data_IF_729040966097
#
_entry.id   IF_729040966097
#
_cell.length_a   1.000
_cell.length_b   1.000
_cell.length_c   1.000
_cell.angle_alpha   90.00
_cell.angle_beta   90.00
_cell.angle_gamma   90.00
#
_symmetry.space_group_name_H-M   'P 1'
#
loop_
_entity.id
_entity.type
_entity.pdbx_description
1 polymer ?
#
# COMPACT_ATOMS: atom_id res chain seq x y z
N UNK A 1 38.17 -9.83 -2.50
CA UNK A 1 37.54 -8.79 -4.37
C UNK A 1 36.30 -9.28 -4.18
N UNK A 2 35.91 -10.38 -4.54
CA UNK A 2 34.63 -10.77 -4.96
C UNK A 2 33.47 -10.32 -4.60
N UNK A 3 33.08 -10.36 -2.85
CA UNK A 3 32.47 -10.05 -1.84
C UNK A 3 32.45 -8.81 -2.18
N UNK A 4 33.16 -7.80 -1.99
CA UNK A 4 33.18 -5.97 -2.07
C UNK A 4 32.59 -6.20 -3.58
N UNK A 5 32.96 -6.40 -4.41
CA UNK A 5 31.98 -6.29 -5.76
C UNK A 5 30.55 -6.79 -5.59
N UNK A 6 30.34 -8.21 -5.43
CA UNK A 6 29.02 -8.17 -4.97
C UNK A 6 28.10 -7.82 -3.95
N UNK A 7 28.68 -6.93 -3.01
CA UNK A 7 28.23 -6.35 -2.07
C UNK A 7 27.91 -4.59 -2.38
N UNK A 8 29.35 -4.49 -3.04
CA UNK A 8 29.51 -2.52 -3.13
C UNK A 8 28.53 -2.56 -4.37
N UNK A 9 27.79 -3.77 -5.33
CA UNK A 9 27.51 -2.92 -6.62
C UNK A 9 25.72 -2.47 -5.92
N UNK A 10 25.07 -3.94 -6.17
CA UNK A 10 24.13 -3.37 -5.44
C UNK A 10 24.23 -2.24 -4.62
N UNK A 11 24.68 -2.00 -3.52
CA UNK A 11 24.63 -1.03 -2.11
C UNK A 11 24.66 0.31 -3.17
N UNK A 12 25.88 0.68 -3.80
CA UNK A 12 25.82 1.74 -4.90
C UNK A 12 24.86 2.04 -5.73
N UNK A 13 23.91 1.01 -6.25
CA UNK A 13 22.41 1.11 -6.96
C UNK A 13 21.54 1.38 -5.96
N UNK A 14 21.29 1.02 -4.72
CA UNK A 14 20.42 1.56 -3.91
C UNK A 14 20.39 2.74 -3.46
N UNK A 15 21.86 3.18 -2.96
CA UNK A 15 22.12 4.73 -2.85
C UNK A 15 21.68 5.65 -4.02
N UNK A 16 22.15 4.97 -4.94
CA UNK A 16 22.29 6.15 -6.12
C UNK A 16 20.39 5.97 -6.87
N UNK A 17 19.64 5.03 -6.90
CA UNK A 17 18.28 5.16 -7.13
C UNK A 17 17.30 4.63 -6.35
N UNK A 18 17.54 4.47 -4.99
CA UNK A 18 16.59 5.06 -4.02
C UNK A 18 16.49 5.71 -3.03
N UNK A 19 17.85 6.02 -1.77
CA UNK A 19 18.44 6.74 -0.93
C UNK A 19 17.78 8.40 -1.51
N UNK A 20 19.26 8.58 -2.76
CA UNK A 20 19.35 9.90 -3.32
C UNK A 20 18.45 10.42 -4.11
N UNK A 21 16.61 9.83 -4.72
CA UNK A 21 15.83 11.06 -5.39
C UNK A 21 14.88 10.71 -4.19
N UNK A 22 14.68 10.03 -2.78
CA UNK A 22 14.12 10.09 -1.79
C UNK A 22 14.46 11.18 -0.97
N UNK A 23 15.97 11.13 -0.62
CA UNK A 23 16.54 12.71 -0.05
C UNK A 23 16.15 13.87 -0.60
N UNK A 24 16.37 14.02 -2.40
CA UNK A 24 16.01 14.86 -3.18
C UNK A 24 14.24 15.07 -3.24
N UNK A 25 13.61 14.20 -2.99
CA UNK A 25 12.21 14.69 -2.57
C UNK A 25 12.14 15.51 -1.36
N UNK A 26 12.57 14.92 -0.05
CA UNK A 26 12.66 15.61 1.26
C UNK A 26 13.38 16.98 0.74
N UNK A 27 14.50 17.66 0.18
CA UNK A 27 14.79 18.73 -0.17
C UNK A 27 13.60 19.22 -1.29
N UNK A 28 13.72 19.06 -2.03
CA UNK A 28 12.47 19.80 -2.62
C UNK A 28 10.94 19.53 -2.63
N UNK A 29 10.55 19.75 -1.46
CA UNK A 29 9.31 19.72 -0.56
C UNK A 29 9.51 20.99 0.20
N UNK A 30 10.58 21.37 0.62
CA UNK A 30 10.92 22.47 0.95
C UNK A 30 11.16 23.93 -0.31
N UNK A 31 10.79 23.62 -1.58
CA UNK A 31 10.75 24.47 -2.73
C UNK A 31 9.90 24.65 -3.66
N UNK A 32 9.41 25.84 -4.47
CA UNK A 32 8.98 26.19 -4.75
C UNK A 32 9.02 26.21 -6.39
N UNK A 33 9.94 24.75 -6.82
CA UNK A 33 10.60 24.95 -8.25
C UNK A 33 9.19 23.60 -9.05
N UNK A 34 9.29 23.95 -9.86
CA UNK A 34 7.96 23.50 -10.98
C UNK A 34 8.49 22.47 -11.93
N UNK A 35 10.28 21.97 -11.92
CA UNK A 35 10.11 21.44 -12.81
C UNK A 35 11.00 21.31 -13.83
N UNK A 36 11.62 22.91 -14.23
CA UNK A 36 11.57 23.13 -15.50
C UNK A 36 12.31 24.35 -15.01
N UNK A 37 13.77 24.38 -16.07
CA UNK A 37 14.83 25.16 -15.64
C UNK A 37 15.94 24.75 -14.29
N UNK A 38 16.78 25.60 -14.20
CA UNK A 38 17.68 25.79 -13.41
C UNK A 38 16.84 25.80 -11.85
N UNK A 39 17.89 25.59 -10.80
CA UNK A 39 17.27 25.51 -9.33
C UNK A 39 18.05 26.82 -9.41
N UNK A 40 18.58 27.37 -10.01
CA UNK A 40 19.19 28.53 -9.61
C UNK A 40 18.63 29.24 -10.70
N UNK A 41 17.52 30.02 -11.60
CA UNK A 41 16.75 30.76 -11.96
C UNK A 41 15.97 32.04 -11.50
N UNK A 42 16.25 33.42 -11.76
CA UNK A 42 16.40 34.45 -11.01
C UNK A 42 14.36 34.42 -10.67
N UNK A 43 13.67 33.42 -11.65
CA UNK A 43 12.58 33.32 -11.27
C UNK A 43 12.17 33.08 -9.89
N UNK A 44 12.69 31.65 -9.66
CA UNK A 44 12.87 31.37 -8.40
C UNK A 44 13.44 31.93 -6.67
N UNK A 45 14.52 32.37 -7.70
CA UNK A 45 15.88 33.50 -6.74
C UNK A 45 16.49 34.15 -6.99
N UNK A 46 15.79 35.47 -6.75
CA UNK A 46 16.57 36.54 -7.45
C UNK A 46 17.69 37.11 -6.52
N UNK A 47 18.51 36.43 -5.90
CA UNK A 47 19.97 37.23 -5.30
C UNK A 47 20.36 35.99 -4.57
N UNK A 48 20.43 34.44 -5.05
CA UNK A 48 21.46 33.72 -4.36
C UNK A 48 22.26 32.89 -4.85
N UNK A 49 23.24 32.79 -4.44
CA UNK A 49 24.31 31.23 -5.21
C UNK A 49 23.54 30.00 -4.91
N UNK A 50 23.30 29.62 -3.89
CA UNK A 50 22.97 28.10 -3.19
C UNK A 50 22.20 27.45 -3.07
N UNK A 51 21.43 26.23 -3.48
CA UNK A 51 20.39 25.42 -3.27
C UNK A 51 19.71 26.00 -1.72
N UNK A 52 20.44 26.29 -1.23
CA UNK A 52 19.79 26.59 0.57
C UNK A 52 19.55 27.57 0.85
N UNK A 53 19.66 28.84 -0.17
CA UNK A 53 20.21 29.97 0.08
C UNK A 53 18.74 30.88 -1.03
N UNK A 54 17.74 30.42 -0.50
CA UNK A 54 16.56 31.57 -0.97
C UNK A 54 15.73 31.62 -1.92
N UNK A 55 14.95 31.27 -2.68
CA UNK A 55 14.12 31.88 -3.23
C UNK A 55 13.21 31.03 -3.60
N UNK A 56 13.55 30.05 -4.10
CA UNK A 56 13.53 28.75 -4.26
C UNK A 56 12.62 28.57 -2.99
N UNK A 57 13.73 28.39 -2.35
CA UNK A 57 13.52 27.80 -0.65
C UNK A 57 11.85 28.44 -0.27
N UNK A 58 10.84 27.53 0.09
CA UNK A 58 9.09 28.09 0.43
C UNK A 58 9.26 27.89 1.97
N UNK A 59 10.14 26.96 2.23
CA UNK A 59 10.22 26.47 3.59
C UNK A 59 8.99 25.83 4.10
N UNK A 60 8.07 25.71 4.42
CA UNK A 60 6.98 24.68 4.87
C UNK A 60 5.61 25.19 4.35
N UNK A 61 5.74 25.93 3.77
CA UNK A 61 4.93 26.79 3.21
C UNK A 61 4.02 26.11 2.14
N UNK A 62 4.85 24.51 1.18
CA UNK A 62 3.89 24.05 0.76
C UNK A 62 2.64 22.76 1.46
N UNK A 63 3.46 22.41 2.54
CA UNK A 63 2.85 21.47 3.72
C UNK A 63 1.86 22.56 3.83
N UNK A 64 1.57 24.07 4.27
CA UNK A 64 0.67 25.01 5.06
C UNK A 64 -0.40 24.94 3.83
N UNK A 65 -0.15 25.80 2.61
CA UNK A 65 -0.08 24.95 1.38
C UNK A 65 -1.60 23.74 0.99
N UNK A 66 -1.02 22.62 1.31
CA UNK A 66 -1.40 21.47 1.22
C UNK A 66 -2.53 21.57 2.21
N UNK A 67 -2.24 21.65 3.60
CA UNK A 67 -3.40 21.10 4.73
C UNK A 67 -4.37 22.19 4.92
N UNK A 68 -4.28 23.53 4.21
CA UNK A 68 -5.52 25.01 4.22
C UNK A 68 -5.92 25.09 2.72
N UNK A 69 -5.13 25.08 1.87
CA UNK A 69 -5.58 25.56 0.81
C UNK A 69 -6.15 24.48 -0.22
N UNK A 70 -5.47 23.16 -0.42
CA UNK A 70 -5.48 22.17 -1.32
C UNK A 70 -6.60 21.28 -1.05
N UNK A 71 -7.55 22.03 -1.50
CA UNK A 71 -8.96 20.93 -1.37
C UNK A 71 -9.43 19.16 -1.38
N UNK A 72 -8.60 18.65 -2.33
CA UNK A 72 -8.35 17.62 -2.19
C UNK A 72 -7.43 16.61 -1.04
N UNK A 73 -6.41 17.49 -0.36
CA UNK A 73 -6.23 16.39 0.63
C UNK A 73 -6.05 16.00 1.59
N UNK A 74 -7.01 16.51 1.97
CA UNK A 74 -8.27 15.70 3.46
C UNK A 74 -9.08 14.69 3.06
N UNK A 75 -9.32 14.91 1.88
CA UNK A 75 -10.50 13.77 1.05
C UNK A 75 -9.23 12.34 0.62
N UNK A 76 -8.15 12.47 0.14
CA UNK A 76 -6.91 11.49 -0.07
C UNK A 76 -6.52 11.23 1.24
N UNK A 77 -6.14 12.18 2.30
CA UNK A 77 -5.23 11.48 3.54
C UNK A 77 -6.63 10.48 4.13
N UNK A 78 -8.00 10.83 4.44
CA UNK A 78 -9.00 10.12 4.61
C UNK A 78 -9.17 8.17 3.67
N UNK A 79 -9.43 8.64 2.64
CA UNK A 79 -9.17 7.65 1.75
C UNK A 79 -8.06 6.30 1.76
N UNK A 80 -6.73 7.17 2.18
CA UNK A 80 -5.27 6.66 1.95
C UNK A 80 -5.65 5.80 4.01
N UNK A 81 -6.23 6.05 4.59
CA UNK A 81 -6.78 6.05 5.86
C UNK A 81 -7.69 4.39 5.90
N UNK A 82 -8.81 5.08 5.02
CA UNK A 82 -9.73 3.88 4.88
C UNK A 82 -9.46 2.49 4.36
N UNK A 83 -8.30 2.88 2.91
CA UNK A 83 -7.53 1.79 2.25
C UNK A 83 -6.89 0.88 3.37
N UNK A 84 -5.89 1.87 4.24
CA UNK A 84 -5.20 1.13 5.11
C UNK A 84 -6.05 0.22 6.01
N UNK A 85 -7.32 0.69 7.09
CA UNK A 85 -8.00 -0.05 7.75
C UNK A 85 -8.93 -0.95 6.86
N UNK A 86 -9.26 -1.00 6.17
CA UNK A 86 -9.65 -2.41 5.25
C UNK A 86 -8.73 -3.39 4.76
N UNK A 87 -7.55 -2.62 4.48
CA UNK A 87 -6.40 -3.84 4.29
C UNK A 87 -6.33 -4.70 5.72
N UNK A 88 -5.92 -4.07 6.64
CA UNK A 88 -5.37 -4.24 7.96
C UNK A 88 -6.89 -5.29 8.55
N UNK A 89 -8.35 -4.80 8.37
CA UNK A 89 -9.44 -5.72 8.85
C UNK A 89 -10.26 -6.54 7.64
N UNK A 90 -9.67 -6.80 6.75
CA UNK A 90 -10.76 -7.43 6.03
C UNK A 90 -9.45 -7.64 5.45
N UNK A 91 -8.62 -7.62 4.50
CA UNK A 91 -8.05 -8.41 3.66
C UNK A 91 -6.99 -9.63 4.22
N UNK A 92 -6.53 -8.79 5.18
CA UNK A 92 -5.58 -9.35 6.12
C UNK A 92 -6.00 -10.54 6.87
N UNK A 93 -6.82 -10.85 7.64
CA UNK A 93 -7.76 -11.84 8.32
C UNK A 93 -8.68 -12.57 7.41
N UNK A 94 -8.43 -12.08 5.89
CA UNK A 94 -9.47 -13.30 4.61
C UNK A 94 -8.45 -13.79 4.03
N UNK A 95 -6.79 -13.57 3.89
CA UNK A 95 -5.95 -13.87 3.28
C UNK A 95 -5.21 -14.80 4.55
N UNK A 96 -5.24 -14.76 5.86
CA UNK A 96 -5.17 -15.42 7.29
C UNK A 96 -5.87 -16.61 7.47
N UNK A 97 -7.35 -16.61 6.49
CA UNK A 97 -8.53 -17.70 6.56
C UNK A 97 -8.28 -18.27 5.84
N UNK A 98 -8.33 -18.01 4.63
CA UNK A 98 -7.80 -18.91 3.46
C UNK A 98 -6.21 -20.04 3.48
N UNK A 99 -5.03 -19.35 3.95
CA UNK A 99 -4.25 -19.64 4.38
C UNK A 99 -4.36 -21.05 5.31
N UNK A 100 -5.26 -20.65 6.40
CA UNK A 100 -5.67 -22.10 7.65
C UNK A 100 -6.23 -23.24 7.00
N UNK A 101 -7.37 -22.64 5.95
CA UNK A 101 -8.29 -23.62 5.42
C UNK A 101 -7.34 -24.45 4.60
N UNK A 102 -5.98 -23.75 3.89
CA UNK A 102 -5.34 -24.49 2.81
C UNK A 102 -4.57 -25.51 3.50
N UNK A 103 -3.91 -25.48 4.69
CA UNK A 103 -2.74 -25.68 5.64
C UNK A 103 -3.96 -27.32 6.08
N UNK A 104 -4.92 -26.67 6.16
CA UNK A 104 -5.85 -28.06 6.94
C UNK A 104 -6.07 -29.11 6.12
N UNK A 105 -5.47 -29.03 4.72
CA UNK A 105 -5.24 -30.25 3.74
C UNK A 105 -6.43 -30.71 3.03
N UNK A 106 -7.57 -29.95 3.08
CA UNK A 106 -9.15 -29.92 2.12
C UNK A 106 -8.87 -30.60 0.56
N UNK A 107 -9.54 -31.34 0.56
CA UNK A 107 -9.17 -31.66 -0.98
C UNK A 107 -9.24 -30.57 -1.73
N UNK A 108 -8.48 -30.91 -2.72
CA UNK A 108 -8.13 -29.52 -3.90
C UNK A 108 -7.43 -28.55 -3.53
N UNK A 109 -6.57 -28.84 -2.04
CA UNK A 109 -6.00 -27.35 -1.68
C UNK A 109 -5.13 -26.96 -2.53
N UNK A 110 -4.54 -27.48 -3.49
CA UNK A 110 -3.43 -26.72 -4.21
C UNK A 110 -3.97 -26.14 -5.62
N UNK A 111 -5.20 -26.56 -5.78
CA UNK A 111 -5.87 -25.98 -7.09
C UNK A 111 -6.68 -24.33 -6.49
N UNK A 112 -7.49 -24.43 -5.31
CA UNK A 112 -7.80 -23.58 -4.25
C UNK A 112 -6.67 -22.19 -4.25
N UNK A 113 -5.50 -22.65 -3.78
CA UNK A 113 -4.46 -22.03 -3.74
C UNK A 113 -4.06 -21.13 -5.04
N UNK A 114 -3.85 -22.57 -6.57
CA UNK A 114 -4.04 -21.50 -7.61
C UNK A 114 -4.42 -20.58 -7.92
N UNK A 115 -6.08 -20.86 -7.62
CA UNK A 115 -7.22 -19.67 -8.47
C UNK A 115 -6.74 -18.69 -6.92
N UNK A 116 -6.85 -18.54 -5.71
CA UNK A 116 -6.96 -17.42 -4.81
C UNK A 116 -5.38 -16.51 -5.29
N UNK A 117 -4.21 -17.60 -5.86
CA UNK A 117 -3.32 -16.84 -5.83
C UNK A 117 -3.35 -16.18 -7.56
N UNK A 118 -4.27 -16.19 -8.35
CA UNK A 118 -4.10 -16.08 -9.58
C UNK A 118 -4.24 -14.49 -9.71
N UNK A 119 -4.69 -13.49 -8.56
CA UNK A 119 -4.71 -12.11 -9.20
C UNK A 119 -3.66 -11.37 -8.78
N UNK A 120 -2.48 -12.11 -7.95
CA UNK A 120 -1.03 -11.74 -7.41
C UNK A 120 -0.56 -11.65 -8.41
N UNK A 121 -0.42 -12.76 -9.84
CA UNK A 121 0.29 -12.98 -10.65
C UNK A 121 0.19 -11.94 -12.06
N UNK A 122 -1.00 -11.55 -12.07
CA UNK A 122 -1.43 -10.52 -12.23
C UNK A 122 -0.78 -8.74 -12.39
N UNK A 123 -0.22 -8.30 -13.13
CA UNK A 123 0.15 -6.38 -13.13
C UNK A 123 -1.61 -5.76 -12.70
N UNK A 124 -1.03 -4.77 -11.94
CA UNK A 124 -1.89 -4.37 -11.07
C UNK A 124 -2.81 -3.07 -12.49
N UNK A 125 -2.13 -3.16 -13.49
CA UNK A 125 -2.82 -2.76 -14.66
C UNK A 125 -4.06 -3.48 -15.30
N UNK A 126 -3.58 -4.62 -15.49
CA UNK A 126 -4.36 -5.40 -16.02
C UNK A 126 -5.53 -6.23 -15.05
N UNK A 127 -5.63 -5.99 -13.54
CA UNK A 127 -6.12 -6.06 -12.63
C UNK A 127 -7.46 -4.85 -12.75
N UNK A 128 -7.11 -3.46 -13.29
CA UNK A 128 -7.98 -2.28 -13.24
C UNK A 128 -8.79 -2.66 -14.42
N UNK A 129 -8.42 -2.84 -15.51
CA UNK A 129 -8.99 -3.00 -16.86
C UNK A 129 -9.91 -4.21 -16.87
N UNK A 130 -9.36 -5.08 -16.35
CA UNK A 130 -11.00 -6.19 -16.03
C UNK A 130 -11.51 -6.16 -15.09
N UNK A 131 -11.84 -5.43 -13.64
CA UNK A 131 -12.79 -4.50 -13.32
C UNK A 131 -13.52 -3.49 -13.89
N UNK A 132 -12.62 -2.74 -14.56
CA UNK A 132 -13.57 -1.78 -15.45
C UNK A 132 -14.12 -2.51 -15.93
N UNK A 133 -14.14 -3.55 -16.92
CA UNK A 133 -15.15 -4.66 -17.65
C UNK A 133 -16.09 -5.34 -16.55
N UNK A 134 -15.73 -5.55 -15.35
CA UNK A 134 -16.50 -6.08 -14.79
C UNK A 134 -17.65 -4.89 -13.99
N UNK A 135 -17.25 -3.80 -13.68
CA UNK A 135 -18.05 -2.74 -12.90
C UNK A 135 -18.77 -1.91 -14.54
N UNK A 136 -18.47 -2.10 -15.86
CA UNK A 136 -19.00 -0.76 -17.02
C UNK A 136 -20.50 -1.24 -16.28
N UNK A 137 -21.05 -0.15 -17.05
CA UNK A 137 -22.84 0.62 -16.36
C UNK A 137 -23.41 0.23 -17.54
N UNK A 138 -22.89 -0.24 -18.46
CA UNK A 138 -23.98 -0.72 -19.62
C UNK A 138 -23.76 -2.63 -19.61
N UNK A 139 -22.78 -3.02 -19.63
CA UNK A 139 -22.62 -4.13 -20.06
C UNK A 139 -21.63 -5.21 -19.02
N UNK A 140 -21.71 -4.55 -17.56
CA UNK A 140 -20.57 -4.90 -16.86
C UNK A 140 -21.24 -6.37 -15.97
N UNK A 141 -20.56 -7.34 -15.82
CA UNK A 141 -20.76 -8.51 -14.68
C UNK A 141 -21.42 -7.95 -13.78
N UNK A 142 -21.77 -7.04 -12.66
CA UNK A 142 -21.91 -6.80 -11.92
C UNK A 142 -23.33 -6.46 -11.92
N UNK A 143 -23.84 -5.51 -13.21
CA UNK A 143 -25.04 -4.82 -13.20
C UNK A 143 -25.98 -6.25 -14.19
N UNK A 144 -24.97 -6.72 -14.77
CA UNK A 144 -26.26 -8.10 -15.55
C UNK A 144 -26.44 -8.64 -14.53
N UNK A 145 -25.72 -9.03 -13.60
CA UNK A 145 -26.06 -10.23 -12.42
C UNK A 145 -27.36 -9.65 -11.39
N UNK A 146 -27.29 -8.26 -10.90
CA UNK A 146 -28.15 -7.97 -10.27
C UNK A 146 -29.91 -7.33 -11.07
N UNK A 147 -29.17 -7.39 -12.53
CA UNK A 147 -30.41 -7.46 -13.31
C UNK A 147 -30.87 -5.70 -13.56
N UNK A 148 -29.58 -4.96 -13.34
CA UNK A 148 -29.61 -3.42 -13.55
C UNK A 148 -28.61 -3.33 -15.39
N UNK A 149 -29.30 -3.97 -16.03
CA UNK A 149 -28.33 -3.67 -17.54
C UNK A 149 -28.89 -2.80 -18.32
N UNK A 150 -28.70 -1.86 -19.04
CA UNK A 150 -29.46 -1.24 -20.34
C UNK A 150 -29.69 -0.11 -19.70
N UNK A 151 -30.67 0.12 -19.14
CA UNK A 151 -31.31 1.20 -18.59
C UNK A 151 -31.19 2.01 -17.63
N UNK A 152 -31.73 3.42 -17.34
CA UNK A 152 -31.62 4.27 -16.76
C UNK A 152 -31.36 3.74 -15.31
N UNK A 153 -31.53 2.83 -15.05
CA UNK A 153 -31.14 2.16 -13.68
C UNK A 153 -29.42 1.44 -12.81
N UNK A 154 -28.91 1.32 -14.42
CA UNK A 154 -27.50 1.15 -14.52
C UNK A 154 -26.49 1.44 -13.19
N UNK A 155 -26.31 0.65 -12.64
CA UNK A 155 -25.33 1.70 -11.39
C UNK A 155 -23.67 2.33 -11.81
N UNK A 156 -23.43 3.43 -12.14
CA UNK A 156 -22.27 3.58 -12.17
C UNK A 156 -21.34 3.52 -11.13
N UNK A 157 -20.41 2.20 -10.82
CA UNK A 157 -19.81 1.63 -9.97
C UNK A 157 -18.51 2.35 -9.73
N UNK A 158 -18.47 3.29 -10.82
CA UNK A 158 -16.72 3.90 -10.96
C UNK A 158 -17.11 5.90 -10.93
N UNK A 159 -17.70 6.12 -11.38
CA UNK A 159 -18.41 7.45 -11.84
C UNK A 159 -18.81 8.23 -10.34
N UNK A 160 -19.87 7.00 -9.63
CA UNK A 160 -20.33 7.52 -8.09
C UNK A 160 -19.30 7.90 -7.20
N UNK A 161 -19.30 9.22 -6.90
CA UNK A 161 -17.92 9.41 -5.73
C UNK A 161 -18.42 8.69 -4.24
N UNK A 162 -19.68 8.14 -4.24
CA UNK A 162 -20.44 7.13 -2.77
C UNK A 162 -20.05 5.91 -3.14
N UNK A 163 -19.66 5.61 -4.37
CA UNK A 163 -19.01 3.59 -4.77
C UNK A 163 -17.86 3.74 -4.99
N UNK A 164 -17.13 5.19 -5.91
CA UNK A 164 -15.99 3.89 -6.70
C UNK A 164 -14.92 3.73 -5.51
N UNK A 165 -14.90 4.24 -4.24
CA UNK A 165 -14.01 4.01 -3.26
C UNK A 165 -14.09 2.17 -2.70
N UNK A 166 -15.29 2.15 -2.62
CA UNK A 166 -15.33 0.81 -2.08
C UNK A 166 -15.54 0.05 -3.46
N UNK A 167 -15.61 0.39 -4.57
CA UNK A 167 -15.64 -0.42 -5.25
C UNK A 167 -13.88 -1.17 -5.72
N UNK A 168 -13.21 -0.09 -5.75
CA UNK A 168 -11.76 -0.50 -6.33
C UNK A 168 -10.92 -0.87 -4.62
N UNK A 169 -11.97 -0.62 -3.33
CA UNK A 169 -11.22 -1.53 -2.42
C UNK A 169 -11.73 -2.97 -2.40
N UNK A 170 -12.27 -3.29 -3.11
CA UNK A 170 -12.97 -4.74 -3.62
C UNK A 170 -12.28 -5.83 -4.34
N UNK A 171 -11.50 -4.82 -5.26
CA UNK A 171 -10.58 -5.52 -6.52
C UNK A 171 -9.32 -5.42 -5.65
N UNK A 172 -9.28 -4.52 -4.96
CA UNK A 172 -7.86 -4.40 -4.19
C UNK A 172 -7.78 -5.58 -2.94
N UNK A 173 -9.05 -5.40 -2.36
CA UNK A 173 -9.08 -6.79 -1.15
C UNK A 173 -8.29 -8.11 -1.97
N UNK A 174 -9.12 -8.06 -2.69
CA UNK A 174 -9.30 -9.70 -3.64
C UNK A 174 -7.48 -9.66 -3.84
N UNK A 175 -6.90 -9.52 -4.13
CA UNK A 175 -5.60 -9.50 -4.74
C UNK A 175 -4.47 -9.41 -3.78
N UNK A 176 -4.99 -8.51 -2.35
CA UNK A 176 -4.22 -8.46 -1.28
C UNK A 176 -4.14 -9.50 -0.72
N UNK A 177 -5.82 -10.10 -0.50
CA UNK A 177 -6.03 -11.34 0.09
C UNK A 177 -5.54 -12.75 -0.27
N UNK A 178 -5.31 -12.74 -1.52
CA UNK A 178 -4.25 -13.85 -1.81
C UNK A 178 -2.82 -13.74 -1.60
N UNK A 179 -2.28 -12.41 -1.63
CA UNK A 179 -0.68 -12.61 -1.46
C UNK A 179 -0.51 -12.54 0.01
N UNK A 180 -1.71 -11.95 1.05
CA UNK A 180 -1.70 -12.47 2.46
C UNK A 180 -1.54 -13.61 2.59
N UNK A 181 -2.40 -14.20 2.22
CA UNK A 181 -2.34 -15.50 2.28
C UNK A 181 -1.37 -16.61 1.59
N UNK A 182 -0.42 -16.34 1.04
CA UNK A 182 0.53 -17.00 0.51
C UNK A 182 1.48 -17.22 1.61
N UNK A 183 1.99 -15.94 2.02
CA UNK A 183 3.01 -15.70 3.55
C UNK A 183 2.57 -16.01 4.41
N UNK A 184 0.69 -16.11 4.78
CA UNK A 184 0.80 -17.11 6.19
C UNK A 184 0.82 -18.49 5.92
N UNK A 185 0.17 -18.80 4.45
CA UNK A 185 0.91 -20.21 4.61
C UNK A 185 1.93 -20.77 4.65
N UNK A 186 2.88 -20.22 4.08
CA UNK A 186 4.43 -20.28 4.35
C UNK A 186 4.86 -20.59 5.56
N UNK A 187 4.51 -19.27 6.49
CA UNK A 187 4.68 -19.36 7.83
C UNK A 187 3.80 -20.40 8.60
N UNK A 188 2.76 -20.66 8.39
CA UNK A 188 2.26 -22.14 8.79
C UNK A 188 3.14 -23.44 8.52
N UNK A 189 3.62 -23.36 7.65
CA UNK A 189 4.80 -24.55 6.94
C UNK A 189 5.92 -24.67 7.77
N UNK A 190 6.10 -23.09 8.62
CA UNK A 190 7.62 -23.34 9.02
C UNK A 190 7.36 -23.77 10.73
N UNK A 191 6.13 -23.64 11.02
CA UNK A 191 5.92 -24.07 12.31
C UNK A 191 6.26 -25.52 12.60
N UNK A 192 7.01 -25.60 13.44
CA UNK A 192 7.21 -27.07 14.31
C UNK A 192 5.84 -27.80 14.18
N UNK A 193 5.90 -29.14 13.72
CA UNK A 193 4.50 -29.91 13.64
C UNK A 193 4.54 -30.60 14.99
N UNK A 194 5.56 -30.49 16.01
CA UNK A 194 5.34 -31.14 17.55
C UNK A 194 4.63 -30.47 18.41
N UNK A 195 4.85 -28.94 18.03
CA UNK A 195 3.55 -27.80 18.89
C UNK A 195 2.73 -28.01 18.74
N UNK A 196 1.92 -28.62 17.30
CA UNK A 196 0.60 -28.81 17.57
C UNK A 196 0.26 -30.12 17.85
N UNK A 197 0.97 -31.34 18.16
CA UNK A 197 1.09 -32.14 18.49
C UNK A 197 1.11 -32.61 20.26
N UNK A 198 1.64 -31.37 20.91
CA UNK A 198 1.62 -31.44 22.22
C UNK A 198 0.98 -30.60 22.44
N UNK A 199 0.14 -29.73 21.50
CA UNK A 199 -1.43 -28.65 22.18
C UNK A 199 -2.47 -29.64 22.01
N UNK A 200 -2.56 -30.67 21.06
CA UNK A 200 -3.69 -31.92 20.82
C UNK A 200 -3.56 -32.71 22.18
N UNK A 201 -2.68 -33.07 22.54
CA UNK A 201 -1.90 -33.91 24.12
C UNK A 201 -2.87 -33.59 25.12
N UNK A 202 -2.24 -32.07 24.95
CA UNK A 202 -2.74 -31.06 26.18
C UNK A 202 -4.48 -30.87 26.41
N UNK A 203 -5.37 -31.69 25.59
CA UNK A 203 -6.74 -31.19 25.40
C UNK A 203 -7.09 -29.78 24.44
N UNK A 204 -6.34 -28.93 23.68
CA UNK A 204 -6.45 -28.35 23.15
C UNK A 204 -7.29 -28.59 21.63
N UNK A 205 -8.41 -27.48 21.40
CA UNK A 205 -9.26 -27.66 20.35
C UNK A 205 -8.88 -26.70 19.25
N UNK A 206 -9.17 -27.07 18.10
CA UNK A 206 -8.51 -26.34 16.79
C UNK A 206 -8.52 -25.08 17.30
N UNK A 207 -8.89 -24.69 17.39
CA UNK A 207 -9.36 -23.26 17.53
C UNK A 207 -8.30 -22.48 18.63
N UNK A 208 -8.25 -22.78 19.87
CA UNK A 208 -7.12 -22.65 20.91
C UNK A 208 -5.79 -23.27 20.46
N UNK A 209 -5.66 -24.31 19.58
CA UNK A 209 -4.51 -24.61 19.28
C UNK A 209 -3.53 -23.44 18.59
N UNK A 210 -4.74 -23.14 17.16
CA UNK A 210 -4.41 -21.98 16.16
C UNK A 210 -4.08 -20.55 17.18
N UNK A 211 -4.92 -20.00 18.01
CA UNK A 211 -4.46 -18.66 18.44
C UNK A 211 -3.44 -18.91 20.17
N UNK A 212 -3.49 -19.67 20.61
CA UNK A 212 -2.58 -19.91 21.34
C UNK A 212 -1.18 -20.46 21.62
N UNK A 213 -0.93 -21.18 20.35
CA UNK A 213 0.05 -22.08 20.00
C UNK A 213 0.92 -21.06 18.62
N UNK A 214 0.06 -21.56 17.55
CA UNK A 214 0.78 -21.33 16.28
C UNK A 214 0.54 -19.76 15.63
N UNK A 215 -0.32 -19.14 15.95
CA UNK A 215 -0.78 -17.45 15.69
C UNK A 215 0.84 -16.85 16.67
N UNK A 216 0.98 -16.92 17.59
CA UNK A 216 2.27 -16.54 18.55
C UNK A 216 3.56 -17.06 18.48
N UNK A 217 3.48 -18.00 18.11
CA UNK A 217 4.68 -18.55 17.24
C UNK A 217 5.15 -18.24 15.35
N UNK A 218 3.97 -17.60 15.00
CA UNK A 218 3.88 -17.12 13.96
C UNK A 218 4.70 -15.31 13.49
N UNK A 219 5.17 -14.72 15.02
CA UNK A 219 5.19 -13.74 15.30
C UNK A 219 5.93 -12.91 14.20
N UNK A 220 6.77 -13.97 13.82
CA UNK A 220 8.08 -12.90 13.11
C UNK A 220 7.17 -12.50 11.60
N UNK A 221 6.72 -13.30 11.42
CA UNK A 221 5.94 -13.33 9.90
C UNK A 221 4.46 -12.50 10.62
N UNK A 222 3.97 -12.13 10.89
CA UNK A 222 3.04 -11.39 11.22
C UNK A 222 3.18 -9.82 11.06
N UNK A 223 4.50 -9.64 11.59
CA UNK A 223 4.87 -8.82 11.59
C UNK A 223 5.65 -8.44 10.34
N UNK A 224 6.07 -9.18 9.22
CA UNK A 224 6.24 -8.90 7.91
C UNK A 224 5.36 -8.87 7.10
N UNK A 225 4.10 -9.17 7.28
CA UNK A 225 2.50 -9.35 6.56
C UNK A 225 2.24 -7.79 7.32
N UNK A 226 1.88 -7.10 8.31
CA UNK A 226 1.51 -6.13 8.55
C UNK A 226 2.62 -5.32 8.21
N UNK A 227 3.70 -5.23 8.16
CA UNK A 227 4.85 -3.81 7.27
C UNK A 227 4.28 -4.09 6.12
N UNK A 228 3.97 -4.99 5.17
CA UNK A 228 4.05 -5.66 4.02
C UNK A 228 2.26 -4.92 3.45
N UNK A 229 1.67 -5.08 4.18
CA UNK A 229 -0.35 -4.35 4.62
C UNK A 229 0.12 -3.56 3.97
N UNK A 230 0.61 -2.46 5.47
CA UNK A 230 1.18 -0.63 5.55
C UNK A 230 1.62 -0.22 4.23
N UNK A 231 2.33 -0.78 3.39
CA UNK A 231 3.39 -0.27 2.78
C UNK A 231 2.66 -0.77 1.61
N UNK A 232 1.80 -1.73 0.86
CA UNK A 232 0.78 -1.77 0.00
C UNK A 232 -0.44 -1.05 -0.11
N UNK A 233 -0.64 -0.76 1.07
CA UNK A 233 -2.35 0.21 1.25
C UNK A 233 -1.94 1.70 1.35
N UNK A 234 -1.05 2.20 1.36
CA UNK A 234 -0.40 3.08 1.34
C UNK A 234 0.43 4.19 0.12
N UNK A 235 1.02 2.42 -0.87
CA UNK A 235 1.40 2.72 -2.11
C UNK A 235 0.09 2.59 -2.86
N UNK A 236 -0.76 2.32 -3.19
CA UNK A 236 -2.00 2.36 -3.50
C UNK A 236 -2.00 3.08 -4.81
N UNK A 237 -1.44 3.04 -5.88
CA UNK A 237 -1.79 3.79 -6.87
C UNK A 237 -2.31 3.47 -8.12
N UNK A 238 -1.58 2.39 -8.50
CA UNK A 238 -1.94 1.67 -10.43
C UNK A 238 -3.12 1.58 -10.13
N UNK A 239 -3.92 0.50 -9.43
CA UNK A 239 -5.21 0.54 -9.19
C UNK A 239 -6.08 1.94 -9.66
N UNK A 240 -6.12 2.78 -8.63
CA UNK A 240 -6.67 3.84 -8.89
C UNK A 240 -6.78 4.42 -10.00
N UNK A 241 -5.34 4.91 -10.27
CA UNK A 241 -5.07 5.54 -11.37
C UNK A 241 -5.48 4.94 -12.97
N UNK A 242 -5.58 3.79 -12.89
CA UNK A 242 -5.99 2.93 -13.94
C UNK A 242 -7.52 2.56 -14.03
N UNK A 243 -8.24 2.37 -13.39
CA UNK A 243 -9.24 2.51 -12.93
C UNK A 243 -10.45 3.57 -13.02
N UNK A 244 -9.63 4.77 -12.47
CA UNK A 244 -10.86 6.15 -12.52
C UNK A 244 -9.69 7.08 -12.48
N UNK A 245 -8.26 7.10 -12.94
CA UNK A 245 -7.54 8.06 -12.53
C UNK A 245 -7.62 9.07 -11.32
N UNK A 246 -7.80 8.52 -10.08
CA UNK A 246 -8.06 8.77 -8.71
C UNK A 246 -9.47 10.46 -9.17
N UNK A 247 -9.97 10.14 -9.93
CA UNK A 247 -10.72 11.79 -9.90
C UNK A 247 -12.38 11.25 -9.40
N UNK A 248 -13.29 11.97 -9.16
CA UNK A 248 -14.39 11.75 -8.83
C UNK A 248 -14.37 11.31 -7.40
N UNK A 249 -14.02 11.96 -6.12
CA UNK A 249 -13.76 11.26 -5.08
C UNK A 249 -13.16 9.95 -4.84
N UNK A 250 -12.33 10.04 -5.67
CA UNK A 250 -11.12 8.74 -5.46
C UNK A 250 -9.81 9.06 -5.16
N UNK A 251 -9.65 10.26 -4.84
CA UNK A 251 -8.27 10.97 -4.77
C UNK A 251 -8.03 10.14 -3.64
N UNK A 252 -6.24 9.90 -3.84
CA UNK A 252 -5.32 9.11 -3.22
C UNK A 252 -3.77 10.17 -3.04
N UNK A 253 -3.29 10.21 -1.76
CA UNK A 253 -2.28 11.13 -1.55
C UNK A 253 -1.31 10.69 -2.93
N UNK A 254 -1.04 8.92 -3.31
CA UNK A 254 -0.31 8.87 -4.45
C UNK A 254 -0.40 9.43 -5.79
N UNK A 255 -1.67 9.63 -6.15
CA UNK A 255 -2.13 10.01 -7.30
C UNK A 255 -2.14 11.44 -7.04
N UNK A 256 -2.12 12.17 -5.84
CA UNK A 256 -1.79 13.62 -5.96
C UNK A 256 -0.58 13.88 -5.97
N UNK A 257 0.40 13.41 -5.62
CA UNK A 257 1.82 13.57 -6.12
C UNK A 257 2.16 13.20 -7.16
N UNK A 258 1.88 12.27 -8.03
CA UNK A 258 2.04 12.03 -9.77
C UNK A 258 1.25 13.23 -10.17
N UNK A 259 -0.29 13.36 -9.82
CA UNK A 259 -0.74 14.85 -10.76
C UNK A 259 0.12 15.82 -10.95
N UNK A 260 0.83 16.23 -9.48
CA UNK A 260 1.69 17.41 -9.50
C UNK A 260 2.66 17.26 -9.90
N UNK A 261 3.71 16.34 -10.00
CA UNK A 261 4.98 16.32 -10.22
C UNK A 261 4.93 16.22 -11.70
N UNK A 262 3.86 14.74 -12.32
CA UNK A 262 4.26 14.61 -13.78
C UNK A 262 2.97 15.46 -14.75
N UNK A 263 1.66 15.31 -13.92
CA UNK A 263 0.28 16.41 -14.47
C UNK A 263 0.92 17.66 -15.36
N UNK A 264 -0.17 18.24 -15.73
CA UNK A 264 -0.22 19.83 -16.23
C UNK A 264 0.29 20.83 -15.41
N UNK A 265 0.38 20.89 -14.36
CA UNK A 265 0.50 21.89 -13.19
C UNK A 265 1.78 21.69 -12.81
N UNK A 266 2.77 20.98 -13.29
CA UNK A 266 4.39 21.03 -13.01
C UNK A 266 4.74 21.72 -11.29
N UNK A 267 4.10 21.01 -10.19
CA UNK A 267 4.15 21.69 -9.38
C UNK A 267 4.82 20.55 -8.29
N UNK A 268 6.55 20.88 -8.98
CA UNK A 268 7.56 19.54 -8.13
C UNK A 268 7.59 19.55 -6.79
N UNK A 269 8.09 20.64 -6.42
CA UNK A 269 8.16 21.31 -4.94
C UNK A 269 6.97 20.77 -3.92
N UNK A 270 5.72 21.28 -4.64
CA UNK A 270 4.43 20.84 -4.00
C UNK A 270 4.12 19.64 -4.06
N UNK A 271 4.09 18.59 -5.23
CA UNK A 271 4.24 17.01 -5.07
C UNK A 271 4.88 16.39 -3.66
N UNK A 272 6.38 16.83 -4.33
CA UNK A 272 6.98 16.69 -3.16
C UNK A 272 7.11 16.71 -1.64
N UNK A 273 6.20 17.48 -1.41
CA UNK A 273 5.83 17.89 0.34
C UNK A 273 4.52 16.90 0.53
N UNK A 274 3.45 16.57 -0.65
CA UNK A 274 2.68 15.77 -0.53
C UNK A 274 3.67 13.88 -0.82
N UNK A 275 4.45 13.69 -1.15
CA UNK A 275 5.32 12.75 -1.28
C UNK A 275 5.81 12.38 0.17
N UNK A 276 6.47 13.22 0.83
CA UNK A 276 7.00 13.44 2.03
C UNK A 276 5.79 12.96 3.29
N UNK A 277 4.74 14.06 3.04
CA UNK A 277 3.60 13.43 3.68
C UNK A 277 3.04 12.18 4.26
N UNK A 278 2.97 11.44 2.61
CA UNK A 278 2.69 10.08 2.17
C UNK A 278 3.81 8.96 2.75
N UNK A 279 5.03 9.57 2.71
CA UNK A 279 6.22 8.76 3.72
C UNK A 279 5.97 9.01 4.89
N UNK A 280 6.23 9.87 5.86
CA UNK A 280 5.61 10.13 7.13
C UNK A 280 4.51 9.21 7.75
N UNK A 281 3.02 9.51 7.16
CA UNK A 281 2.06 8.23 7.19
C UNK A 281 2.21 6.74 7.05
N UNK A 282 3.67 6.54 6.49
CA UNK A 282 3.42 5.19 6.43
C UNK A 282 4.68 4.72 7.46
N UNK A 283 5.69 5.85 7.38
CA UNK A 283 6.70 5.37 8.18
C UNK A 283 6.21 5.31 9.77
N UNK A 284 4.93 5.75 10.14
CA UNK A 284 4.70 5.75 11.59
C UNK A 284 4.15 4.78 12.12
N UNK A 285 2.98 3.96 11.47
CA UNK A 285 2.40 2.57 12.08
C UNK A 285 3.66 1.69 11.46
N UNK A 286 4.61 1.72 10.87
CA UNK A 286 5.81 0.56 10.45
C UNK A 286 6.58 0.93 11.71
N UNK A 287 7.24 2.43 12.14
CA UNK A 287 7.68 2.19 13.20
C UNK A 287 7.14 1.84 14.42
N UNK A 288 5.88 2.38 14.92
CA UNK A 288 4.96 1.83 16.46
C UNK A 288 4.96 0.16 15.95
N UNK A 289 4.85 -0.38 15.07
CA UNK A 289 4.40 -1.88 14.87
C UNK A 289 5.95 -2.33 15.10
N UNK A 290 7.08 -2.38 14.65
CA UNK A 290 8.73 -2.96 14.78
C UNK A 290 8.78 -2.43 16.11
N UNK A 291 8.60 -1.15 16.41
CA UNK A 291 9.29 -0.40 18.11
C UNK A 291 8.50 -1.60 19.39
N UNK A 292 7.13 -2.41 19.08
CA UNK A 292 6.53 -2.67 19.73
C UNK A 292 6.50 -4.47 19.59
N UNK A 293 7.52 -5.01 18.49
CA UNK A 293 7.67 -6.02 18.38
C UNK A 293 9.24 -6.42 19.04
N UNK A 294 9.93 -5.65 18.89
CA UNK A 294 11.49 -5.86 19.75
C UNK A 294 11.24 -5.31 20.81
N UNK A 295 10.46 -4.64 21.31
CA UNK A 295 10.36 -4.16 22.90
C UNK A 295 9.32 -5.97 23.59
N UNK A 296 9.08 -6.53 23.11
CA UNK A 296 8.57 -7.50 23.52
C UNK A 296 9.51 -8.55 23.58
N UNK A 297 10.23 -9.13 22.48
CA UNK A 297 11.34 -10.04 22.30
C UNK A 297 12.67 -9.48 23.40
N UNK A 298 12.72 -8.53 23.51
CA UNK A 298 13.37 -8.26 24.63
C UNK A 298 12.73 -8.33 26.03
N UNK A 299 11.77 -8.91 26.09
CA UNK A 299 11.53 -9.40 27.49
C UNK A 299 11.49 -10.73 27.77
N UNK A 300 11.14 -11.55 26.23
CA UNK A 300 11.40 -13.05 26.60
C UNK A 300 12.29 -13.49 26.69
N UNK A 301 13.31 -12.83 25.94
CA UNK A 301 14.72 -13.31 26.78
C UNK A 301 15.23 -13.10 27.60
N UNK A 302 14.93 -12.27 28.54
CA UNK A 302 15.17 -12.13 30.10
C UNK A 302 14.45 -12.89 31.11
N UNK A 303 13.26 -13.61 30.55
CA UNK A 303 12.36 -14.86 31.96
C UNK A 303 13.58 -15.97 31.33
#
# INVERSE_FOLDING_TARGET
MVVGLLLGIPLLLDLAFVWFPALATVLLSFTKWNGVGDLHNKACLPNVPSILNNGCLYGIQNYHQAVTIYPEFWPAVRHNLIWLAVFILFATPLGMLFAVLIDRGIKGSRMYQSILFLPVMLSLALIGIIWEFVYSQNLGLINTVIGRNGNNNAIDWLGNPHLNLWAVLVEATWRQAGYVMVLYLAGLKAVDPTLREAAVVDGANAWQTFWRVIFPVMRPINVVIMVVTVIESLRAFDLVYITNKGINGLELLSVLVTSNIVGETQRVGFGSALGVVLLVISLVPICIFLFQTFRSESREGQS
#
